data_IF_502288410970
#
_entry.id   IF_502288410970
#
_cell.length_a   1.000
_cell.length_b   1.000
_cell.length_c   1.000
_cell.angle_alpha   90.00
_cell.angle_beta   90.00
_cell.angle_gamma   90.00
#
_symmetry.space_group_name_H-M   'P 1'
#
loop_
_entity.id
_entity.type
_entity.pdbx_description
1 polymer ?
#
# COMPACT_ATOMS: atom_id res chain seq x y z
N UNK A 1 6.17 18.08 9.55
CA UNK A 1 6.03 16.82 10.16
C UNK A 1 8.02 16.22 9.36
N UNK A 2 8.40 15.17 10.73
CA UNK A 2 9.14 14.69 10.29
C UNK A 2 8.77 12.71 10.31
N UNK A 3 9.63 12.59 9.32
CA UNK A 3 9.28 10.87 8.51
C UNK A 3 10.45 10.53 8.82
N UNK A 4 10.98 9.51 9.66
CA UNK A 4 12.10 8.64 9.61
C UNK A 4 11.83 7.85 9.69
N UNK A 5 10.93 6.69 9.52
CA UNK A 5 10.83 5.42 8.92
C UNK A 5 9.70 5.32 8.02
N UNK A 6 9.69 4.15 7.23
CA UNK A 6 9.05 3.35 6.53
C UNK A 6 7.46 3.72 6.87
N UNK A 7 7.10 3.17 8.54
CA UNK A 7 6.01 2.96 8.97
C UNK A 7 5.20 4.71 9.69
N UNK A 8 5.95 5.56 9.97
CA UNK A 8 5.78 6.67 9.94
C UNK A 8 4.86 6.98 8.71
N UNK A 9 5.82 6.90 7.55
CA UNK A 9 5.35 7.85 6.23
C UNK A 9 4.36 6.48 5.55
N UNK A 10 3.90 5.50 5.84
CA UNK A 10 2.59 4.87 5.50
C UNK A 10 1.18 5.95 6.73
N UNK A 11 1.64 5.52 7.50
CA UNK A 11 0.80 6.74 8.23
C UNK A 11 0.33 7.73 8.29
N UNK A 12 1.15 8.78 8.16
CA UNK A 12 1.04 9.87 7.48
C UNK A 12 0.63 10.23 6.17
N UNK A 13 0.47 9.07 5.08
CA UNK A 13 0.24 9.06 3.66
C UNK A 13 -1.27 8.83 3.42
N UNK A 14 -1.70 7.51 4.19
CA UNK A 14 -2.52 6.91 4.30
C UNK A 14 -3.11 7.18 5.40
N UNK A 15 -3.20 8.02 6.24
CA UNK A 15 -4.12 8.14 7.47
C UNK A 15 -5.81 6.97 8.01
N UNK A 16 -6.10 6.51 8.71
CA UNK A 16 -6.95 5.03 8.44
C UNK A 16 -6.58 3.62 7.40
N UNK A 17 -5.94 3.98 6.80
CA UNK A 17 -5.65 2.47 6.11
C UNK A 17 -6.28 1.12 6.65
N UNK A 18 -6.40 1.16 7.70
CA UNK A 18 -6.93 -0.40 8.74
C UNK A 18 -8.26 0.05 9.27
N UNK A 19 -9.05 1.23 8.64
CA UNK A 19 -10.21 1.09 8.68
C UNK A 19 -11.32 0.19 8.05
N UNK A 20 -12.46 -0.37 8.37
CA UNK A 20 -13.13 -1.46 8.13
C UNK A 20 -14.32 -0.66 6.82
N UNK A 21 -14.51 0.87 7.31
CA UNK A 21 -15.55 1.65 6.90
C UNK A 21 -14.98 1.44 5.19
N UNK A 22 -14.83 1.74 4.00
CA UNK A 22 -15.16 1.97 3.01
C UNK A 22 -14.69 3.89 3.05
N UNK A 23 -13.01 3.70 2.09
CA UNK A 23 -12.26 5.20 2.16
C UNK A 23 -13.25 6.03 1.17
N UNK A 24 -12.83 6.91 1.12
CA UNK A 24 -13.70 8.79 0.08
C UNK A 24 -13.10 8.03 -1.14
N UNK A 25 -14.13 8.20 -2.41
CA UNK A 25 -13.74 7.52 -3.70
C UNK A 25 -12.35 8.17 -4.13
N UNK A 26 -11.81 9.54 -3.92
CA UNK A 26 -10.46 10.16 -3.82
C UNK A 26 -9.42 9.69 -3.48
N UNK A 27 -9.52 8.70 -1.96
CA UNK A 27 -9.02 8.55 -1.17
C UNK A 27 -7.19 8.23 -1.80
N UNK A 28 -7.40 6.82 -2.25
CA UNK A 28 -5.76 6.52 -2.92
C UNK A 28 -5.60 7.55 -3.95
N UNK A 29 -6.59 8.05 -4.82
CA UNK A 29 -6.26 9.03 -5.72
C UNK A 29 -5.42 10.12 -5.68
N UNK A 30 -5.33 10.48 -4.42
CA UNK A 30 -4.63 11.95 -4.26
C UNK A 30 -3.38 11.60 -3.36
N UNK A 31 -2.94 10.24 -3.01
CA UNK A 31 -2.01 9.48 -2.28
C UNK A 31 -0.77 8.90 -3.11
N UNK A 32 0.07 9.31 -2.47
CA UNK A 32 1.22 7.96 -3.71
C UNK A 32 2.34 8.31 -2.55
N UNK A 33 3.18 7.36 -2.52
CA UNK A 33 4.71 6.77 -1.95
C UNK A 33 5.24 6.68 -3.12
N UNK A 34 6.85 7.39 -3.58
CA UNK A 34 7.56 7.07 -4.56
C UNK A 34 9.13 6.33 -3.72
N UNK A 35 9.70 5.34 -4.67
CA UNK A 35 10.67 4.56 -4.32
C UNK A 35 11.38 4.76 -5.36
N UNK A 36 13.49 4.61 -5.34
CA UNK A 36 14.14 4.57 -6.16
C UNK A 36 14.11 3.26 -6.81
N UNK A 37 13.49 2.27 -6.21
CA UNK A 37 14.16 0.71 -6.79
C UNK A 37 12.82 0.09 -6.12
N UNK A 38 12.46 -0.93 -7.83
CA UNK A 38 11.41 -1.51 -7.49
C UNK A 38 11.47 -2.44 -6.22
N UNK A 39 12.24 -2.78 -6.04
CA UNK A 39 12.01 -4.11 -4.91
C UNK A 39 11.59 -3.24 -3.20
N UNK A 40 12.39 -1.54 -3.51
CA UNK A 40 11.53 -1.05 -2.50
C UNK A 40 9.77 -0.72 -2.38
N UNK A 41 9.80 -0.57 -3.93
CA UNK A 41 8.19 -0.49 -4.49
C UNK A 41 7.53 -1.30 -4.08
N UNK A 42 8.26 -2.70 -3.84
CA UNK A 42 7.21 -4.20 -3.72
C UNK A 42 7.36 -4.48 -2.15
N UNK A 43 8.24 -3.92 -1.38
CA UNK A 43 8.35 -4.19 0.06
C UNK A 43 7.70 -2.95 0.87
N UNK A 44 7.18 -1.75 0.53
CA UNK A 44 6.18 -0.79 0.77
C UNK A 44 4.71 -1.48 0.44
N UNK A 45 4.39 -1.33 -0.89
CA UNK A 45 3.35 -2.19 -1.35
C UNK A 45 2.91 -3.32 -0.62
N UNK A 46 3.87 -4.28 -0.24
CA UNK A 46 3.11 -5.25 1.02
C UNK A 46 2.99 -4.70 1.91
N UNK A 47 3.75 -3.94 2.46
CA UNK A 47 3.42 -3.55 4.15
C UNK A 47 2.17 -2.57 3.94
N UNK A 48 1.40 -1.80 2.76
CA UNK A 48 0.51 -1.30 3.34
C UNK A 48 -0.94 -2.00 2.92
N UNK A 49 -0.51 -3.16 2.04
CA UNK A 49 -1.52 -4.08 1.97
C UNK A 49 -1.98 -4.63 2.97
N UNK A 50 -0.96 -5.11 3.59
CA UNK A 50 -0.77 -6.39 4.70
C UNK A 50 -1.97 -5.14 5.98
N UNK A 51 -1.76 -3.97 5.88
CA UNK A 51 -2.17 -3.06 6.94
C UNK A 51 -3.90 -2.64 6.79
N UNK A 52 -4.18 -3.17 4.76
CA UNK A 52 -6.25 -3.08 4.94
C UNK A 52 -6.63 -4.08 5.41
N UNK A 53 -8.13 -3.58 6.21
CA UNK A 53 -8.93 -4.17 6.22
C UNK A 53 -9.20 -5.31 5.30
N UNK A 54 -9.76 -6.49 5.53
CA UNK A 54 -10.50 -6.93 4.52
C UNK A 54 -9.77 -8.73 4.32
N UNK A 55 -10.12 -9.07 3.29
CA UNK A 55 -9.70 -10.88 3.20
C UNK A 55 -8.72 -10.35 2.30
N UNK A 56 -7.40 -10.86 2.31
CA UNK A 56 -6.02 -10.97 0.97
C UNK A 56 -6.64 -12.25 0.16
N UNK A 57 -6.38 -11.61 -0.79
CA UNK A 57 -6.38 -12.76 -2.28
C UNK A 57 -5.70 -12.37 -3.05
N UNK A 58 -5.17 -13.59 -3.53
CA UNK A 58 -3.95 -13.24 -4.59
C UNK A 58 -4.35 -14.18 -5.91
N UNK A 59 -3.90 -13.33 -6.83
CA UNK A 59 -4.13 -13.57 -8.37
C UNK A 59 -2.83 -14.26 -9.05
N UNK A 60 -2.69 -15.06 -9.72
CA UNK A 60 -1.72 -16.04 -10.42
C UNK A 60 -1.94 -15.67 -11.60
N UNK A 61 -0.71 -15.16 -12.01
CA UNK A 61 -0.26 -14.78 -13.80
C UNK A 61 -1.13 -15.75 -14.44
N UNK A 62 -2.12 -15.42 -15.28
CA UNK A 62 -2.20 -16.56 -16.18
C UNK A 62 -1.40 -16.68 -17.64
N UNK A 63 0.23 -15.91 -17.75
CA UNK A 63 1.45 -16.75 -18.44
C UNK A 63 1.58 -17.89 -18.11
N UNK A 64 1.45 -18.77 -19.54
CA UNK A 64 2.29 -20.22 -19.51
C UNK A 64 3.54 -20.02 -19.85
N UNK A 65 4.74 -20.48 -19.08
CA UNK A 65 6.08 -20.55 -19.70
C UNK A 65 5.96 -21.97 -20.32
N UNK A 66 5.98 -21.67 -21.60
CA UNK A 66 5.90 -22.89 -23.01
C UNK A 66 7.51 -23.05 -23.10
#
# INVERSE_FOLDING_TARGET
>A
MIVNNPESLINCTYPGIDSTLPPAPDYFLRRMILAPRNIDVRDLNERILNKMAGESKQYISADQIM
#
